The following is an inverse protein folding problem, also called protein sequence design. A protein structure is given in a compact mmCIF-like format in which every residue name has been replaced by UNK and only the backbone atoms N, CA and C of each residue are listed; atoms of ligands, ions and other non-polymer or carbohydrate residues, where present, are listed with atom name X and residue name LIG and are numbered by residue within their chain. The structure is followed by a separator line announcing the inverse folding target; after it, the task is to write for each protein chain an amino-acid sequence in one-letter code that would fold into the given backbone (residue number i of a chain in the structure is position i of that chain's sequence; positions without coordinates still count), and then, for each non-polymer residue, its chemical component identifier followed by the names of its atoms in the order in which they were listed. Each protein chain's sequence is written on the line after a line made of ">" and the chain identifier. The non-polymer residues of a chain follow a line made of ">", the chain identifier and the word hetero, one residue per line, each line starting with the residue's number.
data_IF_843427152442
#
_entry.id   IF_843427152442
#
_cell.length_a   1.000
_cell.length_b   1.000
_cell.length_c   1.000
_cell.angle_alpha   90.00
_cell.angle_beta   90.00
_cell.angle_gamma   90.00
#
_symmetry.space_group_name_H-M   'P 1'
#
loop_
_entity.id
_entity.type
_entity.pdbx_description
1 polymer ?
#
# COMPACT_ATOMS: atom_id res chain seq x y z
N UNK A 1 -16.01 -14.54 2.58
CA UNK A 1 -16.76 -13.39 3.09
C UNK A 1 -15.78 -12.60 4.41
N UNK A 2 -16.34 -11.11 3.97
CA UNK A 2 -15.46 -10.46 5.32
C UNK A 2 -16.06 -10.90 6.84
N UNK A 3 -15.04 -10.47 7.52
CA UNK A 3 -14.94 -10.67 9.23
C UNK A 3 -15.09 -9.46 9.93
N UNK A 4 -15.34 -9.35 11.23
CA UNK A 4 -15.34 -8.27 11.94
C UNK A 4 -14.00 -8.66 12.72
N UNK A 5 -12.84 -8.18 12.79
CA UNK A 5 -11.55 -7.62 13.54
C UNK A 5 -12.02 -7.56 14.79
N UNK A 6 -11.66 -8.54 15.96
CA UNK A 6 -12.00 -7.80 17.29
C UNK A 6 -10.73 -6.42 17.49
N UNK A 7 -9.48 -6.76 17.56
CA UNK A 7 -8.84 -5.62 17.35
C UNK A 7 -7.74 -5.19 16.29
N UNK A 8 -7.20 -4.75 16.52
CA UNK A 8 -5.88 -3.92 15.62
C UNK A 8 -5.07 -3.01 15.32
N UNK A 9 -3.52 -3.21 15.09
CA UNK A 9 -2.27 -2.54 15.45
C UNK A 9 -2.78 -1.10 14.97
N UNK A 10 -2.27 0.01 15.77
CA UNK A 10 -2.68 1.82 15.14
C UNK A 10 -1.86 1.70 13.74
N UNK A 11 -0.57 0.88 13.30
CA UNK A 11 0.31 1.07 12.40
C UNK A 11 -0.45 -0.09 11.26
N UNK A 12 -0.93 -0.75 11.30
CA UNK A 12 -1.97 -2.21 10.49
C UNK A 12 -3.23 -0.88 9.97
N UNK A 13 -3.48 -0.21 10.46
CA UNK A 13 -4.87 0.78 10.48
C UNK A 13 -4.54 1.69 9.88
N UNK A 14 -3.43 2.57 9.98
CA UNK A 14 -3.12 3.54 9.64
C UNK A 14 -2.17 3.04 8.25
N UNK A 15 -1.59 2.00 7.83
CA UNK A 15 -1.51 1.44 6.16
C UNK A 15 -2.75 1.04 5.48
N UNK A 16 -3.64 0.33 6.17
CA UNK A 16 -4.88 0.04 5.71
C UNK A 16 -5.47 1.44 4.95
N UNK A 17 -5.86 2.28 5.73
CA UNK A 17 -6.40 4.04 5.91
C UNK A 17 -5.27 4.48 4.33
N UNK A 18 -4.32 4.46 4.65
CA UNK A 18 -3.16 5.13 3.61
C UNK A 18 -3.45 4.45 1.75
N UNK A 19 -3.55 3.07 2.18
CA UNK A 19 -3.92 2.48 1.20
C UNK A 19 -5.28 2.04 0.37
N UNK A 20 -6.20 2.86 1.18
CA UNK A 20 -7.70 2.78 0.43
C UNK A 20 -8.50 1.97 0.98
N UNK A 21 -8.48 2.01 2.30
CA UNK A 21 -9.71 1.33 2.87
C UNK A 21 -9.97 2.89 4.05
N UNK A 22 -10.95 3.31 2.94
CA UNK A 22 -11.38 4.37 3.13
C UNK A 22 -12.43 4.67 4.19
N UNK A 23 -12.42 4.07 5.91
CA UNK A 23 -12.75 3.53 6.65
C UNK A 23 -12.70 5.06 7.67
N UNK A 24 -11.44 5.64 8.04
CA UNK A 24 -10.81 5.83 8.76
C UNK A 24 -9.64 7.16 8.14
N UNK A 25 -10.09 8.65 8.06
CA UNK A 25 -9.14 9.48 7.97
C UNK A 25 -7.25 8.78 8.31
N UNK A 26 -6.54 8.98 7.72
CA UNK A 26 -5.61 8.61 7.82
C UNK A 26 -5.01 9.13 8.83
N UNK A 27 -5.16 10.71 9.27
CA UNK A 27 -4.74 11.98 10.35
C UNK A 27 -5.31 11.37 11.44
N UNK A 28 -6.46 10.72 11.33
CA UNK A 28 -7.21 10.26 12.22
C UNK A 28 -6.74 9.22 13.45
N UNK A 29 -6.21 8.15 12.57
CA UNK A 29 -5.22 7.21 12.88
C UNK A 29 -3.89 8.20 13.45
N UNK A 30 -3.48 8.69 12.58
CA UNK A 30 -2.17 8.88 13.46
C UNK A 30 -2.12 9.93 14.43
N UNK A 31 -2.73 10.62 15.06
CA UNK A 31 -3.18 11.58 15.98
C UNK A 31 -3.46 10.45 17.46
N UNK A 32 -4.33 8.95 16.75
CA UNK A 32 -4.70 8.26 17.79
C UNK A 32 -3.48 7.68 18.23
N UNK A 33 -2.51 7.28 16.94
CA UNK A 33 -1.24 6.45 17.08
C UNK A 33 -0.23 7.12 18.05
N UNK A 34 0.25 8.70 18.14
CA UNK A 34 0.81 9.73 18.78
C UNK A 34 0.72 9.63 20.19
N UNK A 35 -0.81 9.59 19.97
CA UNK A 35 -1.38 10.29 21.73
C UNK A 35 -1.92 8.71 22.46
N UNK A 36 -1.79 7.74 21.88
CA UNK A 36 -2.23 6.43 22.50
C UNK A 36 -3.33 6.19 22.73
N UNK A 37 -4.64 6.57 22.25
CA UNK A 37 -5.60 6.72 22.44
C UNK A 37 -6.26 5.62 21.46
N UNK A 38 -6.94 4.94 22.43
CA UNK A 38 -7.17 3.42 22.06
C UNK A 38 -8.73 4.08 21.52
N UNK A 39 -8.87 3.96 20.44
CA UNK A 39 -9.64 4.21 19.05
C UNK A 39 -10.85 3.17 18.64
N UNK A 40 -12.51 3.04 18.96
CA UNK A 40 -13.50 2.38 18.40
C UNK A 40 -13.90 2.45 17.12
N UNK A 41 -13.87 1.36 16.12
CA UNK A 41 -14.28 1.97 15.30
C UNK A 41 -16.02 0.96 15.33
N UNK A 42 -17.17 2.12 15.15
CA UNK A 42 -18.54 1.04 15.51
C UNK A 42 -19.40 1.44 14.02
N UNK A 43 -20.40 0.29 14.23
CA UNK A 43 -21.48 0.77 12.85
C UNK A 43 -22.23 1.59 13.60
N UNK A 44 -22.18 2.76 12.23
CA UNK A 44 -23.63 3.89 12.76
C UNK A 44 -24.95 3.63 12.70
N UNK A 45 -25.42 2.40 12.21
CA UNK A 45 -26.46 1.23 12.38
C UNK A 45 -27.18 0.90 13.33
N UNK A 46 -26.51 0.74 14.38
CA UNK A 46 -26.45 0.09 15.58
C UNK A 46 -27.04 0.67 16.32
N UNK A 47 -28.07 0.87 17.01
CA UNK A 47 -28.70 1.40 18.26
C UNK A 47 -27.75 1.49 19.38
N UNK A 48 -27.24 3.10 19.60
CA UNK A 48 -26.56 3.17 20.89
C UNK A 48 -27.05 2.34 22.31
N UNK A 49 -27.89 2.71 21.94
CA UNK A 49 -28.68 1.48 23.88
C UNK A 49 -28.91 0.44 23.02
N UNK A 50 -28.33 -0.48 22.26
CA UNK A 50 -28.79 -2.02 22.34
C UNK A 50 -27.78 -2.61 23.44
N UNK A 51 -28.41 -4.00 23.79
CA UNK A 51 -27.48 -4.47 25.33
C UNK A 51 -26.50 -4.64 24.27
N UNK A 52 -25.14 -4.55 25.25
CA UNK A 52 -23.80 -4.47 25.40
C UNK A 52 -22.89 -3.66 24.81
N UNK A 53 -23.58 -2.28 24.24
CA UNK A 53 -23.04 -1.20 23.77
C UNK A 53 -22.42 -0.41 25.32
N UNK A 54 -22.53 -0.92 26.33
CA UNK A 54 -21.40 0.20 27.19
C UNK A 54 -21.30 -1.29 28.00
N UNK A 55 -20.67 -2.30 27.37
CA UNK A 55 -19.89 -3.14 27.92
C UNK A 55 -18.28 -2.84 27.92
N UNK A 56 -17.85 -2.26 28.72
CA UNK A 56 -16.35 -1.48 28.35
C UNK A 56 -14.94 -2.48 28.72
N UNK A 57 -15.37 -4.03 28.93
CA UNK A 57 -14.25 -5.05 28.73
C UNK A 57 -14.36 -5.91 27.14
N UNK A 58 -15.76 -5.47 26.66
CA UNK A 58 -15.82 -6.34 25.58
C UNK A 58 -16.74 -5.34 24.42
N UNK A 59 -16.41 -4.39 24.25
CA UNK A 59 -17.07 -3.15 23.55
C UNK A 59 -17.51 -4.17 22.18
N UNK A 60 -18.61 -3.52 21.32
CA UNK A 60 -19.21 -3.81 19.84
C UNK A 60 -18.07 -2.72 18.62
N UNK A 61 -17.72 -3.80 18.15
CA UNK A 61 -16.78 -3.06 16.97
C UNK A 61 -15.34 -3.18 16.84
N UNK A 62 -14.23 -2.88 16.24
CA UNK A 62 -12.76 -3.07 16.11
C UNK A 62 -12.44 -2.23 17.36
N UNK A 63 -11.38 -2.58 17.92
CA UNK A 63 -10.63 -1.68 18.86
C UNK A 63 -9.32 -1.54 18.14
N UNK A 64 -8.63 -0.12 18.07
CA UNK A 64 -7.66 0.27 17.48
C UNK A 64 -6.57 0.38 18.36
N UNK A 65 -5.45 -0.50 18.64
CA UNK A 65 -4.61 0.19 19.58
C UNK A 65 -3.13 0.03 19.47
N UNK A 66 -2.24 -0.37 20.87
CA UNK A 66 -0.96 -0.66 20.69
C UNK A 66 -0.88 -2.11 19.68
N UNK A 67 0.27 -2.25 19.53
CA UNK A 67 0.57 -3.73 18.85
C UNK A 67 0.91 -4.49 20.25
N UNK A 68 1.08 -4.24 21.32
CA UNK A 68 1.36 -4.83 22.46
C UNK A 68 0.03 -5.41 23.25
N UNK A 69 -0.91 -4.74 22.86
CA UNK A 69 -2.26 -5.37 23.38
C UNK A 69 -3.07 -6.10 22.42
N UNK A 70 -2.34 -6.80 21.77
CA UNK A 70 -2.65 -7.69 20.91
C UNK A 70 -1.94 -9.26 20.96
N UNK A 71 -2.35 -10.05 21.89
CA UNK A 71 -1.70 -11.50 22.10
C UNK A 71 -1.58 -12.28 20.87
N UNK A 72 -2.78 -12.18 20.29
CA UNK A 72 -2.71 -13.28 19.17
C UNK A 72 -2.62 -12.73 17.92
N UNK A 73 -1.37 -12.28 17.03
CA UNK A 73 -1.25 -11.63 15.52
C UNK A 73 -1.55 -12.74 14.27
N UNK A 74 -2.12 -12.15 14.04
CA UNK A 74 -2.71 -12.72 12.58
C UNK A 74 -1.23 -12.39 12.14
N UNK A 75 -0.01 -13.67 10.49
CA UNK A 75 0.40 -12.90 10.44
C UNK A 75 0.09 -11.70 9.24
N UNK A 76 -0.97 -11.91 8.36
CA UNK A 76 -1.38 -11.21 7.31
C UNK A 76 -3.28 -10.21 8.19
N UNK A 77 -3.17 -9.24 8.39
CA UNK A 77 -4.34 -9.21 9.18
C UNK A 77 -5.29 -8.06 7.89
N UNK A 78 -5.06 -8.15 6.88
CA UNK A 78 -5.91 -7.55 5.91
C UNK A 78 -5.20 -7.45 4.32
N UNK A 79 -6.01 -7.20 3.57
CA UNK A 79 -5.67 -6.82 2.03
C UNK A 79 -6.50 -5.34 1.84
N UNK A 80 -5.67 -4.00 1.45
CA UNK A 80 -6.04 -2.96 0.95
C UNK A 80 -5.71 -2.68 -0.62
N UNK A 81 -6.57 -2.22 -1.08
CA UNK A 81 -5.99 -1.77 -2.64
C UNK A 81 -6.52 -0.03 -3.29
N UNK A 82 -5.70 0.49 -3.73
CA UNK A 82 -5.68 1.80 -4.13
C UNK A 82 -6.43 1.18 -6.13
N UNK A 83 -7.20 2.39 -6.72
CA UNK A 83 -7.02 2.00 -7.90
C UNK A 83 -6.89 3.18 -8.78
N UNK A 84 -6.26 4.19 -8.51
CA UNK A 84 -6.00 5.53 -9.00
C UNK A 84 -4.49 5.55 -9.00
N UNK A 85 -3.76 4.11 -9.96
CA UNK A 85 -2.17 3.85 -10.05
C UNK A 85 -1.96 4.38 -11.09
N UNK A 86 -0.83 4.85 -11.51
CA UNK A 86 -0.23 4.88 -12.65
C UNK A 86 1.39 5.58 -12.79
N UNK A 87 1.77 3.77 -13.34
CA UNK A 87 3.55 3.82 -13.69
C UNK A 87 4.16 4.87 -14.50
N UNK A 88 5.32 5.30 -14.19
CA UNK A 88 6.23 6.25 -14.99
C UNK A 88 7.71 5.58 -14.33
N UNK A 89 8.00 5.41 -15.68
CA UNK A 89 9.29 4.61 -16.11
C UNK A 89 10.45 5.44 -16.77
N UNK A 90 11.75 5.63 -16.07
CA UNK A 90 12.71 6.39 -16.74
C UNK A 90 13.47 5.47 -17.05
N UNK A 91 14.09 5.59 -18.25
CA UNK A 91 15.29 4.22 -18.28
C UNK A 91 16.45 4.90 -19.22
N UNK A 92 17.79 4.21 -18.86
CA UNK A 92 18.63 4.78 -18.78
C UNK A 92 19.31 5.83 -18.81
N UNK A 93 18.96 6.21 -17.20
CA UNK A 93 19.92 7.67 -16.49
C UNK A 93 21.11 6.67 -16.12
N UNK A 94 22.19 8.49 -16.56
CA UNK A 94 23.42 7.98 -15.74
C UNK A 94 23.60 7.69 -14.64
N UNK A 95 23.45 6.73 -14.11
CA UNK A 95 23.95 6.31 -12.45
C UNK A 95 25.02 7.45 -11.66
N UNK A 96 24.63 8.06 -11.17
CA UNK A 96 25.13 9.35 -10.46
C UNK A 96 24.36 9.44 -8.99
N UNK A 97 25.50 10.22 -7.90
CA UNK A 97 24.84 10.73 -6.71
C UNK A 97 23.65 12.04 -7.38
N UNK A 98 22.87 12.38 -6.96
CA UNK A 98 22.04 13.63 -7.08
C UNK A 98 20.79 12.76 -7.99
N UNK A 99 21.03 11.89 -8.93
CA UNK A 99 20.02 11.68 -9.67
C UNK A 99 18.77 11.49 -9.23
N UNK A 100 18.64 11.04 -8.02
CA UNK A 100 16.99 10.65 -7.69
C UNK A 100 16.53 12.15 -7.00
N UNK A 101 17.58 12.63 -6.49
CA UNK A 101 16.73 13.86 -6.20
C UNK A 101 16.68 14.86 -7.45
N UNK A 102 17.09 14.59 -8.48
CA UNK A 102 16.71 15.26 -9.63
C UNK A 102 15.76 15.26 -10.07
N UNK A 103 15.23 13.99 -9.86
CA UNK A 103 13.79 13.32 -10.59
C UNK A 103 12.66 14.29 -9.69
N UNK A 104 12.64 13.39 -8.28
CA UNK A 104 12.06 13.90 -7.37
C UNK A 104 11.98 15.10 -6.72
N UNK A 105 12.39 15.93 -6.74
CA UNK A 105 12.65 17.50 -6.46
C UNK A 105 11.46 17.95 -7.27
N UNK A 106 11.48 18.14 -8.78
CA UNK A 106 10.73 18.86 -9.12
C UNK A 106 9.01 18.50 -9.06
N UNK A 107 8.88 17.50 -8.90
CA UNK A 107 7.74 16.44 -8.99
C UNK A 107 7.00 16.94 -7.91
N UNK A 108 7.84 17.12 -6.28
CA UNK A 108 7.35 17.48 -5.14
C UNK A 108 6.98 18.75 -5.43
N UNK A 109 7.84 19.71 -6.21
CA UNK A 109 7.41 21.39 -6.17
C UNK A 109 6.36 21.34 -6.87
N UNK A 110 6.48 20.38 -7.46
CA UNK A 110 4.88 20.62 -8.59
C UNK A 110 3.24 19.72 -7.53
N UNK A 111 4.25 19.68 -6.62
CA UNK A 111 3.17 18.78 -5.39
C UNK A 111 2.37 17.33 -5.90
N UNK A 112 3.34 16.88 -6.40
CA UNK A 112 2.78 15.24 -7.31
C UNK A 112 3.42 14.29 -6.31
N UNK A 113 2.56 13.59 -5.80
CA UNK A 113 2.77 12.43 -4.86
C UNK A 113 3.51 11.63 -5.92
N UNK A 114 4.31 10.66 -5.02
CA UNK A 114 4.60 9.66 -5.83
C UNK A 114 5.03 8.26 -4.66
N UNK A 115 4.86 7.28 -5.54
CA UNK A 115 5.42 6.01 -4.44
C UNK A 115 5.58 4.67 -5.04
N UNK A 116 5.65 3.63 -4.21
CA UNK A 116 6.30 2.64 -5.17
C UNK A 116 7.23 2.64 -5.83
N UNK A 117 8.63 3.53 -5.46
CA UNK A 117 9.88 3.66 -6.23
C UNK A 117 10.41 2.26 -6.62
N UNK A 118 11.38 2.17 -7.72
CA UNK A 118 11.84 0.77 -7.81
C UNK A 118 13.30 1.76 -8.55
N UNK A 119 14.57 1.17 -8.02
CA UNK A 119 15.95 1.79 -8.83
C UNK A 119 16.15 0.36 -9.14
N UNK A 120 16.37 0.36 -10.60
CA UNK A 120 17.51 -1.15 -10.91
C UNK A 120 18.73 -0.43 -11.89
N UNK A 121 19.91 -0.85 -11.15
CA UNK A 121 21.33 -0.64 -11.66
C UNK A 121 21.40 -1.32 -12.97
N UNK A 122 21.88 -1.02 -14.39
CA UNK A 122 22.71 -2.34 -15.04
C UNK A 122 24.15 -2.94 -14.52
N UNK A 123 23.68 -3.74 -15.51
CA UNK A 123 24.85 -4.75 -14.86
C UNK A 123 26.51 -4.33 -15.22
N UNK A 124 26.51 -3.17 -16.01
CA UNK A 124 27.90 -2.69 -16.20
C UNK A 124 27.98 -1.41 -14.95
N UNK A 125 26.98 -0.98 -14.33
CA UNK A 125 26.72 -0.55 -13.15
C UNK A 125 26.79 1.16 -13.48
N UNK A 126 26.97 1.09 -14.95
CA UNK A 126 27.07 3.25 -15.31
C UNK A 126 25.78 3.30 -15.55
N UNK A 127 24.39 2.89 -15.90
CA UNK A 127 22.88 3.02 -16.19
C UNK A 127 22.04 3.21 -15.21
N UNK A 128 21.26 3.17 -14.50
CA UNK A 128 19.90 3.03 -13.98
C UNK A 128 18.42 2.85 -14.51
N UNK A 129 17.64 2.47 -14.03
CA UNK A 129 16.25 2.48 -14.56
C UNK A 129 15.80 2.93 -13.26
N UNK A 130 14.90 3.69 -13.49
CA UNK A 130 13.67 4.14 -12.48
C UNK A 130 12.32 4.36 -12.41
N UNK A 131 11.68 3.42 -11.91
CA UNK A 131 10.47 3.23 -11.70
C UNK A 131 9.49 3.60 -11.19
N UNK A 132 8.44 4.41 -10.91
CA UNK A 132 7.42 4.84 -9.45
C UNK A 132 5.99 5.04 -10.18
N UNK A 133 5.15 5.06 -9.07
CA UNK A 133 3.99 5.20 -9.61
C UNK A 133 3.72 6.80 -9.11
N UNK A 134 2.56 7.14 -9.44
CA UNK A 134 1.70 8.41 -9.48
C UNK A 134 0.23 8.51 -9.14
N UNK A 135 -0.69 9.03 -8.52
CA UNK A 135 -1.61 9.43 -8.84
C UNK A 135 -2.65 9.33 -10.49
N UNK A 136 -3.02 8.76 -10.82
CA UNK A 136 -3.28 8.32 -12.81
C UNK A 136 -3.51 9.78 -12.98
N UNK A 137 -4.42 10.92 -12.38
CA UNK A 137 -5.19 12.54 -12.69
C UNK A 137 -3.71 12.89 -12.39
N UNK A 138 -2.61 12.33 -11.85
CA UNK A 138 -1.04 13.86 -12.00
C UNK A 138 -0.24 13.08 -13.44
N UNK A 139 -0.55 12.25 -13.85
CA UNK A 139 0.38 11.14 -15.14
C UNK A 139 0.78 12.68 -15.97
N UNK A 140 0.01 13.85 -16.33
CA UNK A 140 0.08 14.35 -17.75
C UNK A 140 1.11 15.23 -16.86
N UNK A 141 0.58 15.67 -16.10
CA UNK A 141 1.33 16.88 -14.95
C UNK A 141 2.77 16.35 -14.61
N UNK A 142 3.25 14.90 -14.78
CA UNK A 142 4.45 14.42 -14.56
C UNK A 142 5.59 14.38 -15.52
N UNK A 143 4.52 13.97 -16.53
CA UNK A 143 5.50 13.68 -17.50
C UNK A 143 5.77 15.15 -18.13
N UNK A 144 5.17 15.89 -17.97
CA UNK A 144 5.68 17.54 -18.17
C UNK A 144 6.67 18.05 -17.71
N UNK A 145 6.50 18.10 -16.11
CA UNK A 145 7.18 18.29 -15.65
C UNK A 145 9.13 17.33 -15.62
N UNK A 146 8.90 15.93 -15.97
CA UNK A 146 9.78 15.39 -16.54
C UNK A 146 10.63 15.54 -17.90
N UNK A 147 9.60 15.86 -18.69
CA UNK A 147 10.05 16.78 -20.13
C UNK A 147 10.82 17.73 -19.72
N UNK A 148 10.54 19.09 -19.15
CA UNK A 148 11.14 20.26 -18.69
C UNK A 148 12.63 19.99 -17.99
N UNK A 149 12.60 19.11 -16.84
CA UNK A 149 13.94 19.01 -16.56
C UNK A 149 14.61 17.42 -17.37
N UNK A 150 14.73 17.34 -18.80
CA UNK A 150 14.71 16.16 -19.06
C UNK A 150 16.72 16.27 -19.62
N UNK A 151 16.94 17.28 -19.23
CA UNK A 151 18.57 17.57 -19.67
C UNK A 151 19.19 17.41 -18.14
N UNK A 152 18.73 18.00 -16.80
CA UNK A 152 19.32 17.85 -15.55
C UNK A 152 19.24 16.26 -15.42
N UNK A 153 17.87 15.55 -15.71
CA UNK A 153 17.92 13.78 -15.23
C UNK A 153 18.47 13.43 -16.08
N UNK A 154 18.66 13.72 -17.51
CA UNK A 154 19.07 12.77 -18.28
C UNK A 154 19.01 10.88 -18.63
N UNK A 155 17.68 10.96 -18.55
CA UNK A 155 16.99 9.86 -19.39
C UNK A 155 16.80 9.79 -21.20
N UNK A 156 17.16 8.67 -21.25
CA UNK A 156 16.72 8.56 -23.01
C UNK A 156 15.62 8.21 -23.37
N UNK A 157 14.20 7.54 -22.22
CA UNK A 157 13.07 7.27 -22.70
C UNK A 157 12.68 7.94 -21.82
N UNK A 158 11.30 7.70 -21.85
CA UNK A 158 10.10 7.82 -20.46
C UNK A 158 9.03 7.04 -20.93
N UNK A 159 8.20 6.48 -20.11
CA UNK A 159 6.84 5.54 -20.72
C UNK A 159 5.91 5.11 -19.24
N UNK A 160 4.56 5.99 -19.98
CA UNK A 160 3.83 5.81 -18.63
C UNK A 160 2.87 4.65 -19.28
N UNK A 161 2.35 3.85 -17.84
CA UNK A 161 1.13 3.16 -18.21
C UNK A 161 -0.27 3.17 -17.03
N UNK A 162 -0.89 3.28 -17.46
CA UNK A 162 -2.16 4.29 -16.79
C UNK A 162 -3.04 2.59 -16.15
N UNK A 163 -3.96 2.73 -15.77
CA UNK A 163 -5.62 1.65 -15.32
C UNK A 163 -4.90 0.46 -14.40
N UNK A 164 -3.87 0.87 -13.51
CA UNK A 164 -2.98 0.27 -12.68
C UNK A 164 -4.13 0.28 -11.65
N UNK A 165 -3.65 -0.84 -10.35
CA UNK A 165 -3.70 -1.01 -9.07
C UNK A 165 -2.72 -1.62 -8.26
N UNK A 166 -2.81 -0.88 -7.37
CA UNK A 166 -1.85 -1.41 -6.21
C UNK A 166 -2.67 -2.27 -5.01
N UNK A 167 -2.46 -3.68 -5.20
CA UNK A 167 -3.21 -3.93 -3.79
C UNK A 167 -1.76 -4.85 -3.07
N UNK A 168 -2.50 -4.70 -1.67
CA UNK A 168 -1.42 -4.16 -0.36
C UNK A 168 -1.66 -5.38 0.96
N UNK A 169 -1.13 -6.02 0.82
CA UNK A 169 -0.93 -7.11 2.13
C UNK A 169 -0.27 -6.98 3.25
N UNK A 170 -1.19 -6.32 4.52
CA UNK A 170 -1.07 -5.60 5.21
C UNK A 170 -0.99 -6.62 6.85
N UNK A 171 -0.01 -6.83 7.61
CA UNK A 171 -0.02 -7.58 9.11
C UNK A 171 1.44 -7.23 9.70
N UNK A 172 1.23 -6.77 10.87
CA UNK A 172 2.09 -7.29 11.87
C UNK A 172 3.31 -8.45 12.35
N UNK A 173 2.17 -9.66 11.56
CA UNK A 173 2.68 -10.61 11.57
C UNK A 173 3.71 -11.65 10.98
N UNK A 174 3.83 -10.66 9.46
CA UNK A 174 5.10 -10.62 9.14
C UNK A 174 6.63 -10.63 9.19
N UNK A 175 6.60 -9.65 10.14
CA UNK A 175 7.86 -9.02 10.88
C UNK A 175 8.65 -10.46 10.96
N UNK A 176 8.10 -11.41 11.61
CA UNK A 176 8.26 -12.83 12.55
C UNK A 176 8.57 -14.00 11.82
N UNK A 177 7.25 -13.57 9.95
CA UNK A 177 6.99 -15.38 9.53
C UNK A 177 7.71 -15.00 7.75
N UNK A 178 8.85 -15.66 7.75
CA UNK A 178 9.16 -15.78 6.66
C UNK A 178 8.14 -16.90 5.57
N UNK A 179 7.69 -16.21 4.66
CA UNK A 179 7.34 -17.00 3.37
C UNK A 179 5.56 -16.33 2.52
N UNK A 180 5.90 -15.08 3.33
CA UNK A 180 4.37 -14.46 2.99
C UNK A 180 4.22 -13.89 1.50
N UNK A 181 5.27 -13.42 1.25
CA UNK A 181 5.58 -12.95 -0.40
C UNK A 181 5.05 -13.92 -1.26
N UNK A 182 6.19 -15.07 -1.08
CA UNK A 182 6.07 -16.40 -1.78
C UNK A 182 4.35 -16.89 -1.28
N UNK A 183 3.63 -17.11 -0.67
CA UNK A 183 2.35 -17.37 -0.65
C UNK A 183 1.60 -16.54 -1.75
N UNK A 184 2.21 -15.19 -1.55
CA UNK A 184 1.18 -14.27 -2.52
C UNK A 184 1.46 -14.27 -3.50
N UNK A 185 2.85 -14.20 -4.51
CA UNK A 185 3.09 -14.14 -5.84
C UNK A 185 2.38 -15.47 -6.38
N UNK A 186 2.78 -17.10 -5.57
CA UNK A 186 1.77 -18.28 -5.48
C UNK A 186 0.48 -18.19 -6.26
N UNK A 187 -0.10 -17.49 -5.49
CA UNK A 187 -1.38 -17.06 -5.17
C UNK A 187 -2.00 -16.79 -6.56
N UNK A 188 -1.05 -15.52 -6.48
CA UNK A 188 -1.21 -14.69 -8.21
C UNK A 188 -1.17 -15.02 -9.17
N UNK A 189 -0.01 -15.84 -9.60
CA UNK A 189 0.45 -16.45 -10.62
C UNK A 189 -0.47 -17.62 -10.86
N UNK A 190 -1.10 -18.52 -10.03
CA UNK A 190 -2.06 -19.65 -10.24
C UNK A 190 -3.46 -18.76 -10.83
N UNK A 191 -3.98 -17.67 -10.72
CA UNK A 191 -4.80 -16.82 -11.24
C UNK A 191 -4.36 -16.16 -12.09
N UNK A 192 -3.32 -16.44 -13.25
CA UNK A 192 -2.76 -15.70 -14.26
C UNK A 192 -2.72 -14.13 -14.02
N UNK A 193 -2.48 -13.94 -12.62
CA UNK A 193 -2.40 -12.46 -12.51
C UNK A 193 -1.15 -11.83 -12.53
N UNK A 194 -0.45 -11.39 -14.05
CA UNK A 194 1.11 -10.65 -14.08
C UNK A 194 0.98 -9.26 -12.65
N UNK A 195 2.57 -9.77 -12.24
CA UNK A 195 2.76 -8.68 -11.35
C UNK A 195 3.94 -7.64 -12.11
N UNK A 196 3.70 -5.88 -11.93
CA UNK A 196 4.43 -5.00 -12.66
C UNK A 196 5.53 -4.61 -11.53
N UNK A 197 4.82 -4.02 -10.38
CA UNK A 197 6.13 -3.45 -9.78
C UNK A 197 5.70 -4.42 -7.96
N UNK A 198 6.59 -4.38 -7.10
CA UNK A 198 6.54 -4.93 -5.70
C UNK A 198 6.99 -4.20 -4.90
N UNK A 199 6.70 -3.60 -3.97
CA UNK A 199 7.39 -2.85 -2.57
C UNK A 199 7.15 -3.70 -1.26
N UNK A 200 7.88 -3.82 -0.55
CA UNK A 200 7.91 -4.31 0.69
C UNK A 200 8.18 -3.01 1.82
N UNK A 201 7.92 -3.60 3.00
CA UNK A 201 8.42 -2.75 4.35
C UNK A 201 8.07 -4.52 5.53
N UNK A 202 8.50 -4.11 6.38
CA UNK A 202 7.79 -5.14 7.48
C UNK A 202 7.00 -5.53 7.64
N UNK A 203 5.56 -4.55 7.37
CA UNK A 203 4.48 -5.24 8.03
C UNK A 203 3.19 -5.15 6.89
N UNK A 204 3.93 -4.52 5.40
CA UNK A 204 3.36 -4.55 4.56
C UNK A 204 3.85 -4.87 2.74
N UNK A 205 3.36 -5.58 1.89
CA UNK A 205 3.49 -5.97 0.45
C UNK A 205 3.02 -5.69 -0.56
N UNK A 206 3.35 -4.70 -1.19
CA UNK A 206 2.30 -3.46 -1.78
C UNK A 206 2.72 -4.50 -3.38
N UNK A 207 1.95 -4.22 -4.28
CA UNK A 207 2.20 -5.50 -5.61
C UNK A 207 1.19 -4.51 -6.77
N UNK A 208 1.86 -4.21 -7.85
CA UNK A 208 1.11 -3.37 -8.59
C UNK A 208 0.71 -4.47 -9.89
N UNK A 209 -0.26 -4.52 -9.95
CA UNK A 209 -1.24 -5.28 -11.03
C UNK A 209 -1.90 -4.34 -12.48
N UNK A 210 -2.37 -4.90 -13.37
CA UNK A 210 -3.66 -4.49 -14.46
C UNK A 210 -4.99 -4.39 -13.83
N UNK A 211 -5.49 -3.27 -13.57
CA UNK A 211 -7.11 -2.83 -12.99
C UNK A 211 -7.55 -4.36 -13.23
N UNK A 212 -8.42 -4.51 -14.50
CA UNK A 212 -8.81 -5.44 -14.65
C UNK A 212 -8.93 -6.99 -13.70
N UNK A 213 -7.95 -7.04 -12.82
CA UNK A 213 -7.40 -7.73 -12.20
C UNK A 213 -7.92 -7.66 -10.92
N UNK A 214 -7.92 -6.27 -10.25
CA UNK A 214 -8.10 -6.28 -8.88
C UNK A 214 -8.73 -6.70 -8.23
N UNK A 215 -10.41 -7.22 -8.22
CA UNK A 215 -11.09 -7.71 -7.40
C UNK A 215 -10.95 -9.79 -7.44
N UNK A 216 -9.93 -10.06 -8.44
CA UNK A 216 -9.66 -11.57 -8.70
C UNK A 216 -8.47 -11.46 -7.84
N UNK A 217 -7.46 -10.40 -8.14
CA UNK A 217 -6.32 -10.42 -6.68
C UNK A 217 -6.63 -10.32 -5.43
N UNK A 218 -7.60 -9.51 -4.91
CA UNK A 218 -7.91 -9.37 -3.85
C UNK A 218 -8.85 -10.47 -2.89
N UNK A 219 -9.75 -11.18 -3.92
CA UNK A 219 -10.55 -12.20 -3.26
C UNK A 219 -9.48 -13.49 -3.32
N UNK A 220 -8.36 -13.41 -4.15
CA UNK A 220 -7.46 -14.55 -4.24
C UNK A 220 -6.62 -14.31 -2.70
N UNK A 221 -5.69 -13.28 -2.58
CA UNK A 221 -5.25 -12.49 -1.56
C UNK A 221 -5.73 -13.08 0.23
N UNK A 222 -7.16 -12.46 -0.61
CA UNK A 222 -7.98 -12.89 1.17
C UNK A 222 -7.83 -14.26 1.67
N UNK A 223 -8.45 -14.83 0.76
CA UNK A 223 -9.30 -16.29 0.50
C UNK A 223 -7.52 -17.09 1.18
N UNK A 224 -6.31 -16.76 0.00
CA UNK A 224 -5.18 -17.31 0.81
C UNK A 224 -4.31 -17.59 1.46
N UNK A 225 -4.84 -16.09 2.64
CA UNK A 225 -4.35 -16.00 4.01
C UNK A 225 -5.52 -16.52 4.96
N UNK A 226 -6.49 -16.95 4.54
CA UNK A 226 -7.47 -17.10 5.63
C UNK A 226 -8.39 -16.20 6.39
N UNK A 227 -8.33 -14.98 5.52
CA UNK A 227 -8.89 -14.19 6.21
C UNK A 227 -10.30 -13.94 5.93
N UNK A 228 -11.31 -15.49 5.21
CA UNK A 228 -12.44 -15.38 4.90
C UNK A 228 -12.64 -16.49 5.94
N UNK A 229 -11.80 -17.03 6.84
CA UNK A 229 -12.38 -18.08 7.64
C UNK A 229 -13.07 -17.73 8.53
N UNK A 230 -13.68 -18.07 9.88
CA UNK A 230 -14.14 -17.78 10.86
C UNK A 230 -14.01 -18.40 11.97
#
# INVERSE_FOLDING_TARGET
>A
KARRMKKIAFEEMLEMASLGAKVLQVRSVELAMVHKVRTFVRSSFVDPDAPGMGDLLNPPGTLICDEDEIVEQEVVTGIAYAKDEAQISLRRLSDRPGVSAAIFGPLAEAHINVDMIVQNISEDGTRTDMTFTVPSGDTEKALAVLAQNKDKVGFDVVQSETGLVKVSVIGIGMRSHAGVAATAFKALAEKGINIKAITTSEIKISILIDGPYAELAVRTLHSCYGLDKS
#
